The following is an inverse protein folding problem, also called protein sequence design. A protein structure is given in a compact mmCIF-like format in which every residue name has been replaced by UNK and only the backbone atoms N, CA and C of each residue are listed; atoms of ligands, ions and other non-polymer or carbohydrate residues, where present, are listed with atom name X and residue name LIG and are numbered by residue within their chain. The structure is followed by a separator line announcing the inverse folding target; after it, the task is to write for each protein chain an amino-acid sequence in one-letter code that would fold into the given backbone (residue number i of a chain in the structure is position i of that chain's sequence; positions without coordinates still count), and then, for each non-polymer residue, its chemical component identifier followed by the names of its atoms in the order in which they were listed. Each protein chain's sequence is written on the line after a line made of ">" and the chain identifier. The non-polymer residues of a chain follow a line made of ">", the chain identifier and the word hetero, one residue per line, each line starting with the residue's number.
data_IF_202827320723
#
_entry.id   IF_202827320723
#
_cell.length_a   1.000
_cell.length_b   1.000
_cell.length_c   1.000
_cell.angle_alpha   90.00
_cell.angle_beta   90.00
_cell.angle_gamma   90.00
#
_symmetry.space_group_name_H-M   'P 1'
#
loop_
_entity.id
_entity.type
_entity.pdbx_description
1 polymer ?
#
# COMPACT_ATOMS: atom_id res chain seq x y z
N UNK A 1 11.91 9.61 35.56
CA UNK A 1 12.13 9.51 34.39
C UNK A 1 13.22 10.41 33.35
N UNK A 2 14.24 9.80 33.01
CA UNK A 2 14.79 10.46 31.47
C UNK A 2 14.21 9.91 30.21
N UNK A 3 13.75 10.85 29.59
CA UNK A 3 13.34 10.59 27.91
C UNK A 3 14.08 10.69 26.76
N UNK A 4 15.31 10.09 26.16
CA UNK A 4 15.25 10.17 25.09
C UNK A 4 14.77 10.33 23.75
N UNK A 5 14.78 11.21 22.86
CA UNK A 5 14.57 11.33 21.31
C UNK A 5 15.16 11.42 20.45
N UNK A 6 15.31 11.16 19.07
CA UNK A 6 16.06 11.66 18.18
C UNK A 6 15.72 12.63 17.68
N UNK A 7 16.46 13.68 17.31
CA UNK A 7 16.63 14.94 16.19
C UNK A 7 16.96 14.90 15.12
N UNK A 8 18.24 14.46 14.98
CA UNK A 8 18.73 14.47 13.76
C UNK A 8 19.92 13.43 13.29
N UNK A 9 20.19 12.98 11.68
CA UNK A 9 21.34 12.36 11.47
C UNK A 9 22.64 13.18 11.54
N UNK A 10 23.64 12.63 12.65
CA UNK A 10 24.95 13.66 12.94
C UNK A 10 25.43 14.50 10.94
N UNK A 11 24.61 13.55 9.86
CA UNK A 11 25.43 14.17 8.80
C UNK A 11 25.18 15.60 8.42
N UNK A 12 23.47 15.87 8.97
CA UNK A 12 22.21 16.79 8.36
C UNK A 12 22.32 17.75 9.34
N UNK A 13 22.88 17.93 10.64
CA UNK A 13 22.74 19.09 11.64
C UNK A 13 23.89 19.11 12.69
N UNK A 14 24.43 20.37 13.15
CA UNK A 14 25.53 20.06 14.48
C UNK A 14 24.74 20.39 15.59
N UNK A 15 25.23 20.09 16.45
CA UNK A 15 24.74 20.47 17.87
C UNK A 15 24.41 21.40 18.10
N UNK A 16 25.09 22.60 18.02
CA UNK A 16 24.98 24.15 17.88
C UNK A 16 23.50 24.25 16.91
N UNK A 17 23.38 24.15 15.93
CA UNK A 17 22.21 24.17 15.23
C UNK A 17 21.21 23.90 16.06
N UNK A 18 21.24 22.60 16.77
CA UNK A 18 19.92 21.73 17.13
C UNK A 18 19.91 22.52 18.61
N UNK A 19 20.75 22.90 19.35
CA UNK A 19 20.15 23.46 20.43
C UNK A 19 19.61 25.17 20.19
N UNK A 20 20.20 25.93 18.84
CA UNK A 20 19.73 27.00 18.77
C UNK A 20 18.03 26.98 18.13
N UNK A 21 18.13 25.85 17.76
CA UNK A 21 16.17 25.88 17.57
C UNK A 21 15.42 25.04 18.67
N UNK A 22 16.01 24.15 19.07
CA UNK A 22 14.84 23.92 20.84
C UNK A 22 14.86 25.32 21.80
N UNK A 23 15.85 25.79 21.90
CA UNK A 23 15.88 27.72 22.31
C UNK A 23 14.42 28.26 21.83
N UNK A 24 14.53 28.31 20.69
CA UNK A 24 14.25 29.00 19.89
C UNK A 24 12.21 28.42 19.71
N UNK A 25 12.27 27.10 20.21
CA UNK A 25 10.81 26.74 20.28
C UNK A 25 10.69 26.19 21.77
N UNK A 26 11.29 26.68 22.61
CA UNK A 26 10.99 26.77 23.89
C UNK A 26 10.82 25.39 24.91
N UNK A 27 11.57 24.27 23.94
CA UNK A 27 11.01 23.16 24.39
C UNK A 27 12.06 22.85 25.51
N UNK A 28 11.82 22.23 26.51
CA UNK A 28 12.62 22.13 27.36
C UNK A 28 13.36 20.63 27.01
N UNK A 29 15.16 21.14 27.37
CA UNK A 29 15.85 19.72 26.93
C UNK A 29 16.95 19.64 27.81
N UNK A 30 17.54 18.62 27.88
CA UNK A 30 19.08 18.10 28.45
C UNK A 30 20.30 18.09 27.45
N UNK A 31 20.64 17.63 27.67
CA UNK A 31 22.53 17.61 26.84
C UNK A 31 21.87 16.88 25.51
N UNK A 32 22.67 17.44 24.30
CA UNK A 32 22.48 16.79 22.85
C UNK A 32 23.73 15.49 22.88
N UNK A 33 23.04 14.39 22.94
CA UNK A 33 24.17 13.48 22.67
C UNK A 33 23.78 12.30 21.26
N UNK A 34 25.26 11.96 21.00
CA UNK A 34 25.34 11.07 19.73
C UNK A 34 24.76 9.93 19.83
N UNK A 35 23.70 9.34 19.26
CA UNK A 35 23.32 7.77 19.72
C UNK A 35 23.40 7.25 18.23
N UNK A 36 24.17 5.95 18.84
CA UNK A 36 23.60 4.60 17.53
C UNK A 36 22.40 4.58 17.00
N UNK A 37 21.80 4.23 16.03
CA UNK A 37 20.14 4.18 15.76
C UNK A 37 20.51 3.45 14.20
N UNK A 38 19.65 2.19 14.23
CA UNK A 38 19.64 2.02 12.55
C UNK A 38 19.48 3.10 11.78
N UNK A 39 19.72 2.99 10.86
CA UNK A 39 19.33 3.99 9.40
C UNK A 39 18.11 3.32 8.43
N UNK A 40 17.88 1.84 8.74
CA UNK A 40 16.81 1.03 8.54
C UNK A 40 16.00 0.85 8.96
N UNK A 41 14.73 0.82 8.56
CA UNK A 41 13.84 -0.32 9.44
C UNK A 41 14.20 -2.20 9.25
N UNK A 42 14.15 -2.81 10.54
CA UNK A 42 14.35 -3.88 10.04
C UNK A 42 13.36 -4.97 9.31
N UNK A 43 13.92 -5.46 8.60
CA UNK A 43 13.09 -6.34 7.29
C UNK A 43 12.46 -7.45 8.10
N UNK A 44 13.65 -8.78 9.17
CA UNK A 44 13.67 -9.71 9.34
C UNK A 44 13.20 -9.70 10.78
N UNK A 45 12.43 -10.68 11.83
CA UNK A 45 12.68 -11.24 13.01
C UNK A 45 13.67 -11.10 13.56
N UNK A 46 14.86 -11.14 13.01
CA UNK A 46 16.76 -11.27 13.94
C UNK A 46 16.78 -10.51 13.56
N UNK A 47 16.46 -9.29 12.12
CA UNK A 47 17.26 -8.14 12.66
C UNK A 47 16.27 -7.44 13.36
N UNK A 48 15.35 -7.50 13.58
CA UNK A 48 14.35 -6.31 14.47
C UNK A 48 15.30 -6.66 16.19
N UNK A 49 15.35 -7.93 16.90
CA UNK A 49 15.67 -8.91 17.68
C UNK A 49 17.15 -8.30 18.34
N UNK A 50 17.98 -7.98 16.94
CA UNK A 50 19.34 -7.54 17.16
C UNK A 50 19.72 -5.97 16.86
N UNK A 51 18.60 -5.42 16.61
CA UNK A 51 18.83 -3.98 16.41
C UNK A 51 17.61 -3.19 17.28
N UNK A 52 16.59 -3.66 17.87
CA UNK A 52 16.19 -2.94 19.46
C UNK A 52 16.85 -3.25 20.31
N UNK A 53 18.18 -3.60 20.88
CA UNK A 53 18.84 -3.22 21.45
C UNK A 53 19.45 -1.98 21.58
N UNK A 54 20.06 -1.45 20.42
CA UNK A 54 20.49 -0.20 20.07
C UNK A 54 19.73 1.00 19.66
N UNK A 55 18.53 0.85 19.60
CA UNK A 55 17.32 2.18 19.77
C UNK A 55 16.08 1.00 19.56
N UNK A 56 15.47 2.16 20.09
CA UNK A 56 13.98 1.28 20.66
C UNK A 56 12.94 1.56 18.60
N UNK A 57 12.96 0.14 18.39
CA UNK A 57 12.60 0.08 16.73
C UNK A 57 10.64 -0.27 16.92
N UNK A 58 10.05 -0.14 15.80
CA UNK A 58 8.92 -0.50 15.39
C UNK A 58 8.98 -1.70 14.17
N UNK A 59 8.57 -3.43 14.54
CA UNK A 59 8.53 -4.30 13.66
C UNK A 59 7.32 -4.96 13.62
N UNK A 60 6.80 -4.81 12.69
CA UNK A 60 5.46 -5.49 11.92
C UNK A 60 5.75 -6.88 11.63
N UNK A 61 5.48 -8.00 12.08
CA UNK A 61 6.60 -9.36 11.16
C UNK A 61 5.06 -9.02 10.26
N UNK A 62 5.45 -8.73 8.97
CA UNK A 62 4.78 -9.98 7.64
C UNK A 62 4.77 -11.12 8.11
N UNK A 63 3.98 -11.74 8.10
CA UNK A 63 4.14 -13.17 8.33
C UNK A 63 4.09 -13.34 6.75
N UNK A 64 5.46 -13.89 6.27
CA UNK A 64 5.39 -14.75 5.10
C UNK A 64 4.43 -15.73 4.75
N UNK A 65 3.36 -15.68 5.19
CA UNK A 65 1.76 -16.33 4.88
C UNK A 65 2.82 -17.25 3.16
N UNK A 66 3.18 -18.12 3.64
CA UNK A 66 3.82 -19.18 2.80
C UNK A 66 2.83 -19.38 1.19
N UNK A 67 2.34 -18.42 0.73
CA UNK A 67 1.68 -18.45 -0.58
C UNK A 67 2.28 -18.67 -1.45
N UNK A 68 2.85 -20.10 -1.68
CA UNK A 68 3.72 -20.58 -2.49
C UNK A 68 2.71 -20.69 -3.65
N UNK A 69 2.77 -20.12 -4.87
CA UNK A 69 2.20 -19.64 -5.74
C UNK A 69 2.12 -21.44 -6.95
N UNK A 70 0.70 -22.31 -7.40
CA UNK A 70 1.14 -22.99 -8.20
C UNK A 70 1.63 -22.63 -9.33
N UNK A 71 2.12 -23.30 -10.16
CA UNK A 71 2.17 -23.18 -11.85
C UNK A 71 1.13 -22.40 -12.42
N UNK A 72 -0.05 -23.19 -12.46
CA UNK A 72 -1.50 -22.84 -12.37
C UNK A 72 -1.82 -21.65 -12.22
N UNK A 73 -1.60 -21.11 -10.99
CA UNK A 73 -1.61 -19.84 -10.21
C UNK A 73 -0.67 -18.71 -10.69
N UNK A 74 0.68 -19.18 -11.43
CA UNK A 74 1.53 -18.09 -11.74
C UNK A 74 1.29 -17.79 -12.93
N UNK A 75 0.69 -18.59 -13.54
CA UNK A 75 -0.21 -18.48 -15.07
C UNK A 75 -0.80 -17.26 -15.26
N UNK A 76 -1.90 -17.81 -14.13
CA UNK A 76 -3.34 -16.76 -14.00
C UNK A 76 -2.85 -15.37 -13.65
N UNK A 77 -1.83 -15.03 -12.82
CA UNK A 77 -0.94 -14.28 -11.94
C UNK A 77 -0.62 -13.33 -13.26
N UNK A 78 -0.23 -14.10 -14.12
CA UNK A 78 0.85 -13.21 -15.17
C UNK A 78 -0.50 -12.50 -16.28
N UNK A 79 -0.86 -14.16 -16.57
CA UNK A 79 -2.39 -13.19 -17.75
C UNK A 79 -2.96 -11.91 -17.28
N UNK A 80 -2.95 -12.00 -15.94
CA UNK A 80 -4.06 -10.30 -15.47
C UNK A 80 -2.87 -9.71 -15.34
N UNK A 81 -1.96 -9.88 -14.76
CA UNK A 81 -1.23 -9.23 -14.89
C UNK A 81 -0.81 -8.19 -15.94
N UNK A 82 -1.01 -9.14 -17.34
CA UNK A 82 -0.55 -8.35 -18.83
C UNK A 82 -1.97 -7.22 -19.25
N UNK A 83 -3.21 -7.78 -18.48
CA UNK A 83 -4.33 -6.69 -18.85
C UNK A 83 -3.96 -5.44 -17.98
N UNK A 84 -3.27 -5.56 -16.77
CA UNK A 84 -3.15 -3.89 -15.95
C UNK A 84 -2.01 -3.54 -16.59
N UNK A 85 -1.18 -3.85 -17.14
CA UNK A 85 0.22 -3.73 -17.92
C UNK A 85 -0.98 -3.01 -19.35
N UNK A 86 -1.41 -3.60 -19.68
CA UNK A 86 -2.23 -3.12 -21.54
C UNK A 86 -2.98 -1.26 -20.90
N UNK A 87 -3.48 -1.46 -19.78
CA UNK A 87 -4.34 -0.49 -19.29
C UNK A 87 -3.62 0.45 -19.36
N UNK A 88 -2.40 0.60 -18.65
CA UNK A 88 -0.85 1.56 -18.32
C UNK A 88 -0.91 2.00 -19.97
N UNK A 89 -0.53 0.93 -21.10
CA UNK A 89 -0.35 1.18 -22.29
C UNK A 89 -0.73 2.56 -23.01
N UNK A 90 -2.15 2.15 -22.55
CA UNK A 90 -3.16 2.86 -22.72
C UNK A 90 -3.14 4.47 -22.28
N UNK A 91 -3.22 4.59 -20.91
CA UNK A 91 -2.68 5.46 -20.18
C UNK A 91 -1.76 6.30 -20.61
N UNK A 92 -0.83 5.77 -21.08
CA UNK A 92 0.45 6.48 -21.53
C UNK A 92 0.30 6.83 -23.20
N UNK A 93 -0.28 5.99 -23.97
CA UNK A 93 -0.59 6.55 -24.88
C UNK A 93 -1.39 7.76 -25.20
N UNK A 94 -2.90 8.12 -24.02
CA UNK A 94 -2.84 9.13 -23.71
C UNK A 94 -2.48 10.39 -23.37
N UNK A 95 -1.16 10.40 -22.72
CA UNK A 95 -0.26 11.32 -22.17
C UNK A 95 -0.80 11.46 -20.62
N UNK A 96 -1.07 10.06 -20.07
CA UNK A 96 -1.57 10.38 -18.41
C UNK A 96 -0.64 9.30 -17.85
N UNK A 97 -1.02 9.44 -16.70
CA UNK A 97 0.53 8.24 -15.79
C UNK A 97 0.37 6.85 -16.11
N UNK A 98 1.41 6.34 -16.43
CA UNK A 98 1.22 4.83 -17.17
C UNK A 98 0.91 4.16 -16.25
N UNK A 99 0.02 4.18 -15.71
CA UNK A 99 -0.92 2.71 -14.67
C UNK A 99 -2.21 2.59 -14.88
N UNK A 100 -2.04 1.17 -14.24
CA UNK A 100 -3.29 0.24 -14.69
C UNK A 100 -3.67 -0.25 -13.99
N UNK A 101 -5.53 -0.90 -13.79
CA UNK A 101 -5.40 -1.90 -12.75
C UNK A 101 -6.10 -3.01 -13.50
N UNK A 102 -6.09 -4.16 -13.30
CA UNK A 102 -7.33 -5.03 -13.56
C UNK A 102 -8.03 -6.14 -12.22
N UNK A 103 -9.29 -5.74 -12.25
CA UNK A 103 -10.24 -6.51 -11.38
C UNK A 103 -10.44 -7.75 -11.47
N UNK A 104 -10.85 -9.15 -10.81
CA UNK A 104 -10.42 -10.48 -11.35
C UNK A 104 -11.27 -11.03 -10.23
N UNK A 105 -12.22 -11.94 -10.64
CA UNK A 105 -13.32 -12.59 -9.57
C UNK A 105 -12.05 -14.32 -9.70
N UNK A 106 -11.89 -14.70 -8.36
CA UNK A 106 -10.58 -15.66 -8.56
C UNK A 106 -11.23 -17.00 -8.29
N UNK A 107 -12.69 -17.53 -8.00
CA UNK A 107 -13.17 -18.21 -8.12
C UNK A 107 -13.92 -18.60 -9.61
N UNK A 108 -14.14 -17.71 -10.17
CA UNK A 108 -14.86 -17.71 -11.83
C UNK A 108 -13.29 -17.18 -12.76
N UNK A 109 -12.12 -17.40 -12.21
CA UNK A 109 -11.07 -16.48 -13.47
C UNK A 109 -11.51 -15.70 -14.32
N UNK A 110 -12.65 -14.47 -13.70
CA UNK A 110 -13.07 -14.01 -14.77
C UNK A 110 -12.84 -12.50 -14.63
N UNK A 111 -12.25 -11.46 -15.77
CA UNK A 111 -12.17 -9.88 -15.46
C UNK A 111 -13.87 -9.53 -15.47
N UNK A 112 -13.48 -8.86 -13.83
CA UNK A 112 -14.54 -7.98 -13.64
C UNK A 112 -14.70 -6.54 -14.15
N UNK A 113 -13.43 -6.11 -14.05
CA UNK A 113 -13.46 -4.64 -14.29
C UNK A 113 -11.96 -4.45 -15.19
N UNK A 114 -11.62 -3.67 -15.61
CA UNK A 114 -9.90 -2.74 -16.23
C UNK A 114 -10.41 -1.53 -16.48
N UNK A 115 -8.87 -0.86 -15.95
CA UNK A 115 -8.94 0.34 -16.46
C UNK A 115 -7.49 1.38 -16.01
N UNK A 116 -6.98 2.03 -17.24
CA UNK A 116 -6.08 3.25 -17.01
C UNK A 116 -6.26 4.10 -16.00
N UNK A 117 -5.06 4.72 -15.25
CA UNK A 117 -5.55 5.80 -14.29
C UNK A 117 -6.03 6.83 -14.84
N UNK A 118 -6.71 7.69 -14.69
CA UNK A 118 -7.87 9.13 -14.58
C UNK A 118 -7.52 9.70 -14.29
N UNK A 119 -6.65 9.93 -13.88
CA UNK A 119 -6.02 11.64 -12.66
C UNK A 119 -6.27 12.68 -13.38
N UNK A 120 -6.09 12.60 -14.60
CA UNK A 120 -5.90 13.88 -15.56
C UNK A 120 -7.50 14.80 -15.63
N UNK A 121 -8.51 13.59 -15.38
CA UNK A 121 -9.73 14.03 -15.38
C UNK A 121 -10.39 14.60 -13.71
N UNK A 122 -9.57 13.76 -12.79
CA UNK A 122 -9.73 13.93 -11.45
C UNK A 122 -9.00 13.57 -10.87
N UNK A 123 -8.16 14.14 -9.65
CA UNK A 123 -7.35 14.21 -8.96
C UNK A 123 -6.83 12.78 -8.18
N UNK A 124 -8.60 12.05 -7.81
CA UNK A 124 -8.51 10.81 -6.99
C UNK A 124 -9.31 9.94 -8.01
N UNK A 125 -9.33 10.10 -9.46
CA UNK A 125 -9.05 8.67 -10.24
C UNK A 125 -7.82 8.25 -10.41
N UNK A 126 -7.33 7.87 -9.48
CA UNK A 126 -6.31 6.55 -9.86
C UNK A 126 -6.76 4.96 -10.13
N UNK A 127 -6.13 4.76 -10.83
CA UNK A 127 -6.52 3.07 -11.60
C UNK A 127 -7.60 2.30 -10.62
N UNK A 128 -6.67 2.13 -9.68
CA UNK A 128 -7.35 1.44 -8.15
C UNK A 128 -8.88 1.93 -8.08
N UNK A 129 -8.81 3.00 -7.63
CA UNK A 129 -10.16 3.84 -7.50
C UNK A 129 -11.02 3.97 -8.52
N UNK A 130 -10.70 4.21 -10.06
CA UNK A 130 -11.90 4.02 -11.17
C UNK A 130 -12.20 2.51 -11.17
N UNK A 131 -11.11 1.22 -10.65
CA UNK A 131 -11.26 -0.16 -11.08
C UNK A 131 -12.42 -0.62 -9.95
N UNK A 132 -12.84 0.20 -8.38
CA UNK A 132 -13.45 -0.09 -7.68
C UNK A 132 -15.13 0.72 -8.10
N UNK A 133 -15.24 1.67 -8.87
CA UNK A 133 -16.35 2.56 -9.22
C UNK A 133 -16.93 1.44 -10.47
N UNK A 134 -16.08 1.04 -11.33
CA UNK A 134 -16.79 0.29 -12.21
C UNK A 134 -17.17 -0.85 -12.14
N UNK A 135 -16.56 -1.58 -10.84
CA UNK A 135 -17.08 -2.74 -9.86
C UNK A 135 -18.80 -1.93 -9.37
N UNK A 136 -18.69 -1.23 -8.82
CA UNK A 136 -19.97 -0.97 -7.99
C UNK A 136 -21.20 -0.51 -9.50
N UNK A 137 -20.46 0.05 -10.38
CA UNK A 137 -21.67 0.37 -11.57
C UNK A 137 -22.35 -0.87 -12.39
N UNK A 138 -20.99 -2.09 -12.42
CA UNK A 138 -21.72 -3.20 -13.14
C UNK A 138 -22.39 -3.75 -11.72
N UNK A 139 -22.13 -3.61 -10.51
CA UNK A 139 -23.28 -4.50 -9.40
C UNK A 139 -24.57 -3.34 -9.38
N UNK A 140 -24.67 -2.12 -9.66
CA UNK A 140 -25.88 -1.46 -9.98
C UNK A 140 -26.51 -1.99 -11.04
N UNK A 141 -25.92 -2.47 -11.91
CA UNK A 141 -27.17 -2.10 -13.51
C UNK A 141 -26.95 -3.74 -13.34
N UNK A 142 -26.55 -4.54 -12.67
CA UNK A 142 -26.69 -6.21 -12.23
C UNK A 142 -28.41 -6.14 -11.23
N UNK A 143 -28.31 -5.28 -10.36
CA UNK A 143 -29.21 -4.88 -9.18
C UNK A 143 -30.61 -4.19 -9.72
N UNK A 144 -30.74 -3.37 -10.73
CA UNK A 144 -31.55 -3.00 -11.44
C UNK A 144 -33.13 -3.57 -11.72
N UNK A 145 -32.82 -5.13 -11.33
CA UNK A 145 -33.62 -6.10 -11.76
C UNK A 145 -33.73 -6.71 -10.59
N UNK A 146 -33.48 -6.45 -8.58
CA UNK A 146 -34.14 -7.14 -8.37
C UNK A 146 -34.00 -6.85 -6.92
N UNK A 147 -33.94 -7.61 -4.80
CA UNK A 147 -33.75 -7.05 -4.07
C UNK A 147 -32.06 -6.77 -3.86
N UNK A 148 -31.91 -6.01 -3.36
CA UNK A 148 -30.45 -5.63 -2.52
C UNK A 148 -29.84 -6.88 -1.90
N UNK A 149 -28.86 -7.39 -2.53
CA UNK A 149 -27.91 -8.38 -1.73
C UNK A 149 -27.08 -7.34 -1.02
N UNK A 150 -27.56 -7.08 0.81
CA UNK A 150 -26.58 -6.27 1.40
C UNK A 150 -24.98 -6.93 1.26
N UNK A 151 -24.19 -6.60 1.11
CA UNK A 151 -22.75 -7.38 0.62
C UNK A 151 -21.90 -5.99 0.09
N UNK A 152 -20.48 -6.44 0.38
CA UNK A 152 -19.64 -4.60 0.41
C UNK A 152 -18.91 -5.13 -1.37
N UNK A 153 -18.65 -4.53 -2.26
CA UNK A 153 -18.43 -4.45 -3.65
C UNK A 153 -17.51 -5.10 -4.14
N UNK A 154 -16.07 -5.17 -3.51
CA UNK A 154 -15.00 -6.00 -4.25
C UNK A 154 -15.03 -7.47 -3.10
N UNK A 155 -15.75 -7.53 -2.38
CA UNK A 155 -15.27 -9.08 -1.59
C UNK A 155 -14.95 -10.11 -2.42
N UNK A 156 -13.51 -10.55 -1.48
CA UNK A 156 -13.31 -11.90 -2.09
C UNK A 156 -12.52 -11.57 -3.63
N UNK A 157 -12.61 -10.45 -4.29
CA UNK A 157 -12.00 -10.39 -5.45
C UNK A 157 -10.49 -10.22 -5.71
N UNK A 158 -9.77 -10.16 -6.56
CA UNK A 158 -8.01 -9.87 -6.70
C UNK A 158 -7.87 -8.95 -7.77
N UNK A 159 -7.28 -7.69 -6.97
CA UNK A 159 -6.65 -6.40 -7.98
C UNK A 159 -5.41 -6.54 -8.25
N UNK A 160 -5.08 -6.23 -9.75
CA UNK A 160 -3.70 -6.68 -10.15
C UNK A 160 -3.52 -4.98 -10.25
N UNK A 161 -2.31 -4.35 -10.31
CA UNK A 161 -1.85 -2.93 -10.37
C UNK A 161 -0.64 -3.25 -10.74
N UNK A 162 -0.20 -2.14 -11.97
CA UNK A 162 1.09 -1.79 -12.15
C UNK A 162 2.00 -1.01 -11.06
N UNK A 163 1.58 -0.81 -10.22
CA UNK A 163 2.06 -0.19 -9.33
C UNK A 163 1.52 -0.01 -7.70
N UNK A 164 2.33 -0.43 -6.84
CA UNK A 164 2.04 -0.19 -5.45
C UNK A 164 0.60 0.80 -5.42
N UNK A 165 -0.52 0.57 -4.33
CA UNK A 165 -1.12 1.74 -4.18
C UNK A 165 -1.11 2.49 -3.48
N UNK A 166 -1.46 3.75 -3.60
CA UNK A 166 -1.09 5.06 -2.32
C UNK A 166 -2.01 4.77 -1.13
N UNK A 167 -2.32 5.64 -0.17
CA UNK A 167 -2.73 5.18 1.10
C UNK A 167 -4.31 5.49 0.96
N UNK A 168 -4.58 6.08 0.10
CA UNK A 168 -6.25 6.10 0.01
C UNK A 168 -6.83 5.26 -1.06
N UNK A 169 -6.00 4.89 -2.02
CA UNK A 169 -6.39 3.53 -2.81
C UNK A 169 -6.21 2.36 -1.80
N UNK A 170 -5.40 2.38 -0.96
CA UNK A 170 -5.04 1.15 -0.22
C UNK A 170 -6.37 0.62 0.97
N UNK A 171 -6.37 2.05 1.86
CA UNK A 171 -8.11 2.44 2.16
C UNK A 171 -8.96 2.33 1.74
N UNK A 172 -9.18 2.37 0.54
CA UNK A 172 -10.82 1.85 -0.21
C UNK A 172 -10.73 0.17 -0.80
N UNK A 173 -9.40 0.11 -0.60
CA UNK A 173 -9.35 -2.11 -0.67
C UNK A 173 -10.08 -2.32 0.58
N UNK A 174 -9.46 -2.04 1.78
CA UNK A 174 -9.99 -2.30 2.96
C UNK A 174 -11.59 -2.26 2.89
N UNK A 175 -12.12 -0.97 2.45
CA UNK A 175 -13.66 -0.61 2.73
C UNK A 175 -14.45 -1.77 1.97
N UNK A 176 -13.73 -2.04 0.64
CA UNK A 176 -14.17 -2.58 -0.30
C UNK A 176 -14.00 -4.26 -0.23
N UNK A 177 -13.48 -4.68 0.96
CA UNK A 177 -13.36 -6.07 1.57
C UNK A 177 -12.47 -6.76 0.46
N UNK A 178 -11.27 -6.00 -0.52
CA UNK A 178 -11.02 -7.12 -1.50
C UNK A 178 -9.89 -8.35 -0.94
N UNK A 179 -9.88 -9.20 -1.61
CA UNK A 179 -9.12 -10.78 -1.43
C UNK A 179 -7.56 -10.10 -1.37
N UNK A 180 -7.33 -9.97 -2.73
CA UNK A 180 -6.08 -9.82 -2.26
C UNK A 180 -5.65 -9.11 -3.35
N UNK A 181 -4.20 -8.64 -3.46
CA UNK A 181 -3.74 -7.22 -3.91
C UNK A 181 -2.30 -7.83 -4.61
N UNK A 182 -2.28 -7.78 -6.21
CA UNK A 182 -0.79 -8.09 -6.60
C UNK A 182 -0.21 -6.21 -7.52
N UNK A 183 0.69 -6.65 -7.04
CA UNK A 183 1.26 -5.28 -7.65
C UNK A 183 2.83 -5.14 -8.54
N UNK A 184 2.89 -4.72 -10.05
CA UNK A 184 4.44 -5.04 -10.25
C UNK A 184 5.43 -4.47 -9.92
N UNK A 185 5.30 -2.69 -9.40
CA UNK A 185 6.56 -1.98 -8.95
C UNK A 185 5.74 -0.83 -7.12
N UNK A 186 7.08 -1.23 -6.67
CA UNK A 186 6.16 -0.57 -5.70
C UNK A 186 6.47 1.29 -5.59
N UNK A 187 6.31 1.31 -4.91
CA UNK A 187 6.26 3.46 -4.71
C UNK A 187 6.56 3.97 -3.87
N UNK A 188 7.53 5.03 -3.51
CA UNK A 188 8.15 5.40 -2.56
C UNK A 188 6.82 6.07 -1.36
N UNK A 189 5.69 6.31 -1.69
CA UNK A 189 4.97 7.17 -0.84
C UNK A 189 3.59 5.78 -1.08
N UNK A 190 4.08 4.08 -1.12
CA UNK A 190 3.39 3.14 -0.70
C UNK A 190 2.79 2.55 0.40
N UNK A 191 1.45 2.17 0.20
CA UNK A 191 0.67 1.90 1.38
C UNK A 191 0.85 0.53 1.91
N UNK A 192 1.20 -0.58 0.74
CA UNK A 192 1.12 -1.58 0.74
C UNK A 192 2.50 -2.44 1.16
N UNK A 193 4.14 -2.27 0.66
CA UNK A 193 4.75 -2.88 0.68
C UNK A 193 6.02 -2.13 1.06
N UNK A 194 5.74 -0.68 0.68
CA UNK A 194 6.63 0.06 0.86
C UNK A 194 6.68 1.22 2.25
N UNK A 195 5.87 2.48 2.63
CA UNK A 195 5.82 3.10 3.67
C UNK A 195 5.01 2.90 5.41
N UNK A 196 3.61 2.54 4.51
CA UNK A 196 2.66 2.17 5.47
C UNK A 196 1.99 0.83 6.34
N UNK A 197 2.25 -0.24 5.00
CA UNK A 197 1.81 -1.67 5.46
C UNK A 197 0.43 -2.01 5.75
N UNK A 198 -0.36 -0.81 5.10
CA UNK A 198 -2.14 -0.60 5.67
C UNK A 198 -3.10 -1.57 6.25
N UNK A 199 -2.50 -2.85 4.86
CA UNK A 199 -3.28 -3.77 4.65
C UNK A 199 -2.59 -4.77 5.98
N UNK A 200 -1.81 -4.60 6.45
CA UNK A 200 -1.51 -5.38 7.88
C UNK A 200 -1.35 -4.37 9.30
N UNK A 201 -2.18 -3.84 9.18
CA UNK A 201 -2.82 -2.74 10.74
C UNK A 201 -3.99 -3.01 11.54
N UNK A 202 -3.39 -4.05 12.68
CA UNK A 202 -4.31 -4.77 13.59
C UNK A 202 -5.69 -4.22 13.94
N UNK A 203 -5.28 -2.93 13.70
CA UNK A 203 -6.73 -1.92 14.38
C UNK A 203 -7.61 -1.88 12.92
N UNK A 204 -7.56 -2.49 12.03
CA UNK A 204 -8.19 -2.29 10.67
C UNK A 204 -9.52 -3.66 11.25
N UNK A 205 -10.81 -3.57 10.52
CA UNK A 205 -11.73 -4.48 10.14
C UNK A 205 -11.62 -5.74 9.24
N UNK A 206 -10.91 -5.27 8.25
CA UNK A 206 -9.95 -6.20 7.44
C UNK A 206 -8.98 -6.07 6.60
N UNK A 207 -8.31 -7.05 6.64
CA UNK A 207 -7.20 -7.28 5.58
C UNK A 207 -7.09 -8.27 4.54
N UNK A 208 -6.42 -7.58 3.70
CA UNK A 208 -6.05 -8.47 2.44
C UNK A 208 -4.81 -8.85 2.27
N UNK A 209 -4.55 -9.89 1.53
CA UNK A 209 -2.99 -10.36 0.96
C UNK A 209 -2.38 -9.02 -0.31
N UNK A 210 -1.07 -9.45 0.04
CA UNK A 210 -0.50 -8.42 -1.34
C UNK A 210 0.72 -8.97 -1.53
N UNK A 211 0.92 -8.85 -2.98
CA UNK A 211 1.96 -9.30 -3.40
C UNK A 211 2.86 -8.30 -4.85
#
# INVERSE_FOLDING_TARGET
>A
LKLYILLAPKKSATSEDLATFLAASSIPHGDIEIAPASRYAPVTRVQFDAWRGVWPLSFHEVAAAGSTFGEAEMANVKRWMEVAIEQARIAREAGQSPIGAAMVDPETNTLIASCPDARASHPLHHAAMVCIALVAERERARRNGGKVRSGYLCTALDLYLTREPCVMCSMALVHSRIGRVFYAQPQAHGAVGSAYKLHLHGSLNHHYEAF
#
